data_IF_331966815791
#
_entry.id   IF_331966815791
#
_cell.length_a   1.000
_cell.length_b   1.000
_cell.length_c   1.000
_cell.angle_alpha   90.00
_cell.angle_beta   90.00
_cell.angle_gamma   90.00
#
_symmetry.space_group_name_H-M   'P 1'
#
loop_
_entity.id
_entity.type
_entity.pdbx_description
1 polymer ?
#
# COMPACT_ATOMS: atom_id res chain seq x y z
N UNK A 1 -2.46 -0.64 20.79
CA UNK A 1 -3.26 -1.61 19.92
C UNK A 1 -4.84 -1.34 21.35
N UNK A 2 -4.78 -1.43 22.48
CA UNK A 2 -5.85 -1.30 23.30
C UNK A 2 -6.92 -0.04 23.60
N UNK A 3 -6.37 1.12 22.93
CA UNK A 3 -6.55 2.51 22.85
C UNK A 3 -8.45 2.41 22.02
N UNK A 4 -7.85 1.56 20.61
CA UNK A 4 -8.75 1.98 19.83
C UNK A 4 -10.10 1.28 19.94
N UNK A 5 -10.59 0.00 20.56
CA UNK A 5 -11.43 -0.52 21.25
C UNK A 5 -12.20 0.46 22.24
N UNK A 6 -11.49 0.85 23.01
CA UNK A 6 -11.64 2.20 23.97
C UNK A 6 -12.12 3.35 23.54
N UNK A 7 -11.90 3.88 22.46
CA UNK A 7 -12.13 5.09 22.13
C UNK A 7 -13.96 4.58 20.95
N UNK A 8 -13.91 3.66 20.36
CA UNK A 8 -14.99 3.14 19.47
C UNK A 8 -16.39 2.52 20.40
N UNK A 9 -16.01 2.14 21.79
CA UNK A 9 -17.02 2.09 22.87
C UNK A 9 -17.48 3.23 23.19
N UNK A 10 -16.75 4.54 23.24
CA UNK A 10 -17.05 5.92 23.95
C UNK A 10 -17.75 6.35 22.23
N UNK A 11 -17.94 5.56 21.63
CA UNK A 11 -18.72 6.70 19.99
C UNK A 11 -17.39 7.35 19.62
N UNK A 12 -16.40 7.76 19.78
CA UNK A 12 -15.32 8.65 19.22
C UNK A 12 -15.18 8.27 17.87
N UNK A 13 -14.95 8.84 16.94
CA UNK A 13 -15.04 9.07 15.77
C UNK A 13 -13.83 9.81 15.24
N UNK A 14 -13.36 10.31 15.74
CA UNK A 14 -12.23 11.69 15.07
C UNK A 14 -10.80 10.60 14.18
N UNK A 15 -10.62 11.64 13.59
CA UNK A 15 -9.13 11.19 12.99
C UNK A 15 -8.30 10.46 14.12
N UNK A 16 -7.84 9.33 13.02
CA UNK A 16 -6.78 8.37 13.98
C UNK A 16 -7.46 7.57 15.02
N UNK A 17 -8.80 7.46 15.21
CA UNK A 17 -9.30 6.90 15.88
C UNK A 17 -9.83 5.25 15.49
N UNK A 18 -9.83 5.41 14.24
CA UNK A 18 -10.32 3.90 13.26
C UNK A 18 -9.88 3.07 13.44
N UNK A 19 -10.89 1.74 13.10
CA UNK A 19 -10.23 0.17 13.08
C UNK A 19 -9.44 -0.07 12.01
N UNK A 20 -8.66 0.76 10.65
CA UNK A 20 -8.33 0.93 9.76
C UNK A 20 -6.95 1.27 10.05
N UNK A 21 -6.02 0.66 10.37
CA UNK A 21 -4.19 0.64 10.17
C UNK A 21 -3.38 0.52 8.80
N UNK A 22 -3.28 2.39 8.26
CA UNK A 22 -2.48 2.09 7.31
C UNK A 22 -1.08 1.77 7.70
N UNK A 23 -0.85 0.13 7.70
CA UNK A 23 -0.03 -0.51 7.89
C UNK A 23 -0.15 -2.16 7.53
N UNK A 24 0.90 -2.80 6.62
CA UNK A 24 2.48 -3.04 6.55
C UNK A 24 2.69 -1.60 5.44
N UNK A 25 4.22 -1.12 5.75
CA UNK A 25 4.40 -0.60 4.39
C UNK A 25 5.30 -2.20 3.68
N UNK A 26 5.09 -2.23 2.93
CA UNK A 26 5.62 -3.40 2.14
C UNK A 26 6.60 -2.88 0.56
N UNK A 27 6.84 -1.88 0.76
CA UNK A 27 7.61 -1.33 -0.53
C UNK A 27 9.10 -2.09 -0.43
N UNK A 28 9.82 -2.21 -1.59
CA UNK A 28 11.20 -2.34 -1.65
C UNK A 28 12.71 -1.51 -1.36
N UNK A 29 13.09 -1.22 -0.35
CA UNK A 29 14.10 -0.68 -0.46
C UNK A 29 14.72 -0.61 -1.02
N UNK A 30 15.13 0.17 -1.92
CA UNK A 30 16.21 0.23 -3.48
C UNK A 30 17.18 1.61 -3.46
N UNK A 31 16.30 2.76 -3.19
CA UNK A 31 17.09 3.99 -3.06
C UNK A 31 17.51 4.60 -2.09
N UNK A 32 18.83 4.43 -1.33
CA UNK A 32 19.19 5.33 -0.37
C UNK A 32 18.88 6.71 0.17
N UNK A 33 18.06 7.11 -1.25
CA UNK A 33 17.91 8.71 -1.01
C UNK A 33 16.38 8.57 -0.66
N UNK A 34 15.23 7.45 -0.86
CA UNK A 34 14.22 7.32 -0.39
C UNK A 34 13.89 7.31 1.51
N UNK A 35 13.79 8.90 1.68
CA UNK A 35 12.83 9.08 3.33
C UNK A 35 12.29 7.87 3.71
N UNK A 36 11.81 7.14 3.47
CA UNK A 36 10.94 6.02 4.31
C UNK A 36 11.15 4.96 4.20
N UNK A 37 12.64 4.54 3.98
CA UNK A 37 13.10 3.34 4.00
C UNK A 37 13.35 2.59 5.17
N UNK A 38 13.34 3.41 6.56
CA UNK A 38 12.74 2.76 7.68
C UNK A 38 11.65 2.52 8.28
N UNK A 39 10.50 2.30 7.53
CA UNK A 39 9.03 1.98 7.34
C UNK A 39 9.16 0.56 7.09
N UNK A 40 9.95 -0.10 6.27
CA UNK A 40 10.13 -1.24 5.51
C UNK A 40 10.54 -2.55 6.02
N UNK A 41 11.09 -3.42 5.55
CA UNK A 41 11.23 -4.56 5.85
C UNK A 41 12.66 -4.39 5.33
N UNK A 42 13.18 -3.68 4.10
CA UNK A 42 13.98 -4.06 3.30
C UNK A 42 14.02 -3.97 2.00
N UNK A 43 15.47 -5.27 1.79
CA UNK A 43 15.21 -5.26 0.13
C UNK A 43 14.74 -6.73 -0.69
N UNK A 44 14.29 -7.56 -0.12
CA UNK A 44 13.74 -8.44 -0.08
C UNK A 44 12.64 -8.52 -0.25
N UNK A 45 12.02 -8.99 -1.50
CA UNK A 45 10.53 -9.25 -1.53
C UNK A 45 9.69 -10.41 -0.75
N UNK A 46 10.70 -11.82 -0.68
CA UNK A 46 9.90 -12.66 0.14
C UNK A 46 10.08 -12.44 1.51
N UNK A 47 11.01 -11.97 2.00
CA UNK A 47 11.07 -11.34 3.62
C UNK A 47 10.10 -10.40 3.63
N UNK A 48 9.81 -9.24 2.75
CA UNK A 48 9.28 -8.03 3.00
C UNK A 48 7.72 -8.74 2.68
N UNK A 49 6.98 -9.47 2.12
CA UNK A 49 5.63 -10.74 1.89
C UNK A 49 5.41 -11.33 2.94
N UNK A 50 6.55 -12.13 4.04
CA UNK A 50 6.39 -13.03 5.06
C UNK A 50 6.26 -11.79 6.20
N UNK A 51 6.89 -10.88 6.22
CA UNK A 51 6.66 -10.20 7.41
C UNK A 51 5.48 -9.05 7.25
N UNK A 52 5.04 -8.66 5.67
CA UNK A 52 3.91 -8.16 5.80
C UNK A 52 2.87 -9.06 5.89
N UNK A 53 2.77 -10.37 5.61
CA UNK A 53 1.73 -11.24 5.82
C UNK A 53 1.88 -11.35 7.52
N UNK A 54 2.00 -11.58 8.09
CA UNK A 54 2.28 -11.47 9.51
C UNK A 54 1.52 -10.29 10.58
N UNK A 55 1.88 -9.27 9.93
CA UNK A 55 1.26 -8.43 10.04
C UNK A 55 -0.55 -7.85 9.82
N UNK A 56 -0.52 -8.45 8.80
CA UNK A 56 -1.79 -8.75 8.17
C UNK A 56 -2.60 -9.46 8.78
N UNK A 57 -1.80 -10.48 9.16
CA UNK A 57 -3.05 -11.74 10.01
C UNK A 57 -2.97 -11.46 11.51
N UNK A 58 -1.67 -10.76 12.38
CA UNK A 58 -2.05 -10.50 13.43
C UNK A 58 -2.91 -9.50 13.72
N UNK A 59 -3.48 -7.99 12.68
CA UNK A 59 -4.04 -7.40 12.73
C UNK A 59 -5.45 -7.67 13.02
N UNK A 60 -5.62 -8.22 11.49
CA UNK A 60 -6.75 -8.89 11.58
C UNK A 60 -7.70 -9.78 11.92
N UNK A 61 -6.67 -10.46 12.11
CA UNK A 61 -7.64 -11.91 13.43
C UNK A 61 -7.07 -13.23 13.22
N UNK A 62 -6.67 -12.94 12.18
CA UNK A 62 -5.96 -14.44 11.23
C UNK A 62 -7.02 -15.03 10.55
N UNK A 63 -8.41 -14.74 10.17
CA UNK A 63 -9.31 -15.52 9.94
C UNK A 63 -10.47 -16.42 10.94
N UNK A 64 -10.02 -16.47 12.42
CA UNK A 64 -10.26 -16.98 13.19
C UNK A 64 -11.82 -16.74 13.64
N UNK A 65 -12.41 -15.22 13.88
CA UNK A 65 -12.97 -15.06 13.78
C UNK A 65 -14.43 -15.09 12.71
N UNK A 66 -15.91 -14.56 13.20
CA UNK A 66 -16.80 -14.25 12.33
C UNK A 66 -16.40 -12.69 11.79
N UNK A 67 -15.94 -11.49 12.38
CA UNK A 67 -15.43 -10.68 12.07
C UNK A 67 -13.96 -10.19 12.30
N UNK A 68 -13.24 -9.21 11.34
CA UNK A 68 -12.31 -9.04 11.76
C UNK A 68 -11.60 -7.61 12.73
N UNK A 69 -10.73 -8.21 13.25
CA UNK A 69 -10.24 -7.36 14.72
C UNK A 69 -10.23 -6.16 14.35
N UNK A 70 -9.54 -5.25 13.54
CA UNK A 70 -9.13 -4.34 12.43
C UNK A 70 -8.99 -4.23 11.40
N UNK A 71 -8.75 -3.64 10.13
CA UNK A 71 -8.01 -3.67 8.98
C UNK A 71 -6.61 -3.29 8.98
N UNK A 72 -5.81 -4.31 7.87
CA UNK A 72 -5.02 -3.82 7.56
C UNK A 72 -4.82 -3.21 6.36
N UNK A 73 -4.00 -2.11 5.79
CA UNK A 73 -3.63 -1.46 4.78
C UNK A 73 -2.04 -1.94 4.22
N UNK A 74 -2.46 -2.83 3.00
CA UNK A 74 -0.67 -2.84 1.85
C UNK A 74 -0.35 -1.56 1.54
N UNK A 75 0.58 -1.21 1.51
CA UNK A 75 1.07 0.41 0.82
C UNK A 75 2.70 0.22 0.68
N UNK A 76 2.81 1.02 -0.27
CA UNK A 76 2.02 1.92 -1.03
C UNK A 76 1.83 1.34 -2.59
N UNK A 77 1.11 1.20 -3.08
CA UNK A 77 0.54 0.29 -4.44
C UNK A 77 0.54 1.63 -5.85
N UNK A 78 2.00 0.95 -6.66
CA UNK A 78 3.32 0.41 -6.56
C UNK A 78 4.43 1.47 -7.05
N UNK A 79 5.44 0.39 -6.59
CA UNK A 79 6.64 1.24 -7.04
C UNK A 79 7.34 2.14 -6.15
N UNK A 80 7.02 2.65 -4.98
CA UNK A 80 7.10 3.46 -4.72
C UNK A 80 8.29 3.60 -3.78
N UNK A 81 9.28 3.82 -4.31
CA UNK A 81 10.33 4.29 -3.62
C UNK A 81 11.72 5.13 -4.23
N UNK A 82 11.54 5.95 -5.03
CA UNK A 82 11.91 6.81 -5.38
C UNK A 82 12.77 8.14 -4.23
N UNK A 83 13.42 9.03 -4.63
CA UNK A 83 14.05 9.67 -4.17
C UNK A 83 13.10 10.92 -3.35
N UNK A 84 13.18 10.60 -2.28
CA UNK A 84 12.17 11.74 -1.40
C UNK A 84 11.89 13.07 -1.65
N UNK A 85 12.53 13.85 -2.13
CA UNK A 85 12.09 15.12 -2.80
C UNK A 85 11.55 15.48 -4.09
N UNK A 86 11.03 14.51 -4.46
CA UNK A 86 10.12 13.91 -5.55
C UNK A 86 8.95 13.29 -5.73
N UNK A 87 8.60 12.58 -4.07
CA UNK A 87 7.72 11.58 -3.90
C UNK A 87 6.52 11.79 -4.31
N UNK A 88 6.00 13.25 -4.79
CA UNK A 88 4.87 13.54 -5.16
C UNK A 88 4.89 14.00 -6.83
N UNK A 89 5.74 13.82 -7.25
CA UNK A 89 6.11 14.12 -8.71
C UNK A 89 6.49 12.74 -9.67
N UNK A 90 7.37 11.98 -8.76
CA UNK A 90 8.17 10.86 -9.37
C UNK A 90 7.32 9.79 -9.99
N UNK A 91 7.89 9.40 -11.34
CA UNK A 91 7.34 8.26 -12.22
C UNK A 91 8.67 7.42 -12.61
N UNK A 92 8.00 6.34 -12.08
CA UNK A 92 8.75 5.05 -12.40
C UNK A 92 8.48 4.40 -13.55
N UNK A 93 9.36 4.80 -14.50
CA UNK A 93 9.68 4.47 -15.40
C UNK A 93 10.37 3.49 -16.07
N UNK A 94 10.63 2.70 -17.43
CA UNK A 94 11.20 1.30 -18.00
C UNK A 94 11.36 0.25 -16.77
N UNK A 95 9.88 0.29 -15.94
CA UNK A 95 9.96 -0.98 -15.56
C UNK A 95 10.25 -2.22 -16.03
N UNK A 96 11.02 -3.17 -15.81
CA UNK A 96 10.86 -4.31 -16.58
C UNK A 96 9.53 -5.17 -15.95
N UNK A 97 9.34 -5.75 -16.83
CA UNK A 97 8.08 -6.86 -16.19
C UNK A 97 8.59 -7.84 -15.45
N UNK A 98 10.03 -8.39 -15.37
CA UNK A 98 11.06 -9.01 -14.24
C UNK A 98 10.70 -8.30 -13.16
N UNK A 99 11.36 -7.07 -13.02
CA UNK A 99 11.25 -6.37 -11.91
C UNK A 99 10.21 -5.63 -11.33
N UNK A 100 8.69 -5.38 -12.05
CA UNK A 100 7.49 -5.37 -11.60
C UNK A 100 6.92 -6.54 -10.77
N UNK A 101 7.04 -8.29 -11.71
CA UNK A 101 6.73 -9.56 -11.03
C UNK A 101 7.57 -9.90 -10.30
N UNK A 102 8.90 -9.72 -10.03
CA UNK A 102 9.91 -10.14 -9.16
C UNK A 102 9.84 -10.04 -8.22
N UNK A 103 10.11 -8.33 -8.25
CA UNK A 103 10.50 -7.10 -6.88
C UNK A 103 9.41 -6.49 -6.23
N UNK A 104 8.93 -5.66 -7.16
CA UNK A 104 7.75 -5.03 -6.74
C UNK A 104 6.49 -5.30 -5.98
N UNK A 105 5.81 -6.34 -7.16
CA UNK A 105 4.40 -6.68 -6.65
C UNK A 105 4.46 -7.89 -5.74
N UNK A 106 5.66 -8.95 -5.84
CA UNK A 106 5.00 -10.06 -4.58
C UNK A 106 4.89 -9.92 -3.16
N UNK A 107 5.12 -8.95 -2.66
CA UNK A 107 4.36 -8.84 -1.35
C UNK A 107 3.08 -8.75 -1.48
N UNK A 108 2.78 -7.55 -2.26
CA UNK A 108 1.00 -7.12 -2.50
C UNK A 108 0.48 -8.42 -2.77
N UNK A 109 0.90 -9.09 -3.91
CA UNK A 109 0.09 -10.29 -4.25
C UNK A 109 0.17 -11.38 -2.80
N UNK A 110 0.90 -11.77 -2.31
CA UNK A 110 0.90 -12.28 -0.68
C UNK A 110 0.15 -11.56 0.05
N UNK A 111 -0.55 -10.32 0.20
CA UNK A 111 -0.85 -10.10 1.12
C UNK A 111 -2.04 -9.92 0.68
N UNK A 112 -2.55 -10.10 -0.27
CA UNK A 112 -3.97 -9.76 -1.22
C UNK A 112 -4.61 -11.68 -0.72
N UNK A 113 -3.83 -12.02 -1.36
CA UNK A 113 -4.01 -13.83 -1.76
C UNK A 113 -4.19 -14.61 -0.41
N UNK A 114 -3.21 -14.50 0.35
CA UNK A 114 -2.53 -15.81 1.34
C UNK A 114 -3.43 -14.60 2.93
N UNK A 115 -3.03 -13.07 2.92
CA UNK A 115 -3.26 -12.52 4.08
C UNK A 115 -4.92 -11.78 3.85
N UNK A 116 -5.52 -12.15 2.61
CA UNK A 116 -6.70 -11.36 2.65
C UNK A 116 -6.87 -9.80 3.34
N UNK A 117 -6.04 -8.71 3.09
CA UNK A 117 -6.00 -7.76 3.41
C UNK A 117 -6.78 -6.58 2.80
N UNK A 118 -7.55 -6.58 3.72
CA UNK A 118 -8.90 -5.22 3.57
C UNK A 118 -8.77 -4.10 3.32
N UNK A 119 -7.57 -3.51 2.53
CA UNK A 119 -7.34 -2.50 2.47
C UNK A 119 -5.73 -2.18 1.48
N UNK A 120 -5.93 -1.76 0.40
CA UNK A 120 -4.51 -1.05 -0.62
C UNK A 120 -4.85 -0.29 -0.69
N UNK A 121 -3.36 0.85 -0.06
CA UNK A 121 -3.31 2.23 -0.83
C UNK A 121 -2.27 2.42 -1.96
N UNK A 122 -3.04 3.18 -2.81
CA UNK A 122 -2.51 3.71 -4.44
C UNK A 122 -1.34 4.53 -3.53
N UNK A 123 -0.12 4.55 -4.68
CA UNK A 123 0.67 5.26 -4.59
C UNK A 123 0.47 6.96 -4.55
N UNK A 124 1.73 7.90 -4.26
CA UNK A 124 2.07 9.45 -4.88
C UNK A 124 1.89 9.26 -5.81
N UNK A 125 3.35 8.39 -6.44
CA UNK A 125 3.84 8.20 -8.22
C UNK A 125 3.05 7.97 -8.91
N UNK A 126 4.03 8.24 -10.42
CA UNK A 126 3.48 7.91 -11.27
C UNK A 126 3.95 6.29 -12.16
N UNK A 127 3.16 5.35 -12.45
CA UNK A 127 3.44 4.15 -13.10
C UNK A 127 3.59 4.08 -14.22
N UNK A 128 4.83 4.13 -14.88
CA UNK A 128 4.52 4.11 -16.54
C UNK A 128 3.78 5.41 -17.21
N UNK A 129 3.95 6.69 -16.16
CA UNK A 129 3.51 7.85 -16.89
C UNK A 129 2.10 8.07 -16.59
N UNK A 130 1.56 7.02 -16.13
CA UNK A 130 -0.14 7.06 -15.15
C UNK A 130 -0.05 7.20 -13.55
N UNK A 131 -0.49 8.21 -13.10
CA UNK A 131 -0.77 8.18 -11.27
C UNK A 131 -1.15 6.94 -10.75
N UNK A 132 -0.12 6.47 -9.72
CA UNK A 132 -0.92 5.46 -9.47
C UNK A 132 -2.15 4.38 -8.81
N UNK A 133 -2.84 6.20 -8.48
CA UNK A 133 -4.14 5.75 -8.27
C UNK A 133 -5.28 6.27 -9.00
N UNK A 134 -4.81 6.30 -10.25
CA UNK A 134 -5.93 6.10 -12.03
C UNK A 134 -4.88 5.04 -12.56
N UNK A 135 -4.22 4.32 -12.06
CA UNK A 135 -3.77 3.32 -13.08
C UNK A 135 -4.38 2.11 -13.20
N UNK A 136 -4.65 2.22 -14.87
CA UNK A 136 -5.36 0.84 -14.90
C UNK A 136 -4.89 -0.68 -15.10
N UNK A 137 -3.58 -0.36 -15.20
CA UNK A 137 -3.15 -1.91 -15.27
C UNK A 137 -2.76 -2.27 -13.97
N UNK A 138 -2.56 -0.99 -12.53
CA UNK A 138 -2.18 -1.41 -11.90
C UNK A 138 -3.74 -2.22 -10.99
N UNK A 139 -4.86 -0.92 -10.92
CA UNK A 139 -5.65 -1.25 -9.97
C UNK A 139 -6.80 -1.74 -10.68
N UNK A 140 -6.99 -2.00 -12.35
CA UNK A 140 -7.50 -2.85 -12.54
C UNK A 140 -7.20 -4.24 -12.93
N UNK A 141 -6.48 -4.41 -13.95
CA UNK A 141 -6.01 -5.43 -14.68
C UNK A 141 -4.97 -6.62 -13.71
N UNK A 142 -4.26 -6.04 -12.54
CA UNK A 142 -3.64 -6.68 -11.87
C UNK A 142 -4.40 -6.67 -10.55
N UNK A 143 -4.87 -6.09 -9.69
CA UNK A 143 -5.29 -5.78 -8.80
C UNK A 143 -6.59 -6.34 -8.41
N UNK A 144 -7.94 -5.91 -9.24
CA UNK A 144 -9.04 -6.49 -9.39
C UNK A 144 -8.79 -8.05 -10.19
N UNK A 145 -8.77 -7.93 -11.10
CA UNK A 145 -8.86 -9.11 -12.41
C UNK A 145 -7.56 -10.11 -12.10
N UNK A 146 -6.61 -9.87 -12.26
CA UNK A 146 -5.66 -10.98 -11.79
C UNK A 146 -5.78 -11.68 -10.59
N UNK A 147 -5.52 -11.17 -9.40
CA UNK A 147 -5.79 -11.24 -8.58
C UNK A 147 -7.33 -11.33 -7.50
N UNK A 148 -7.82 -10.57 -8.60
CA UNK A 148 -9.62 -10.82 -7.52
C UNK A 148 -9.43 -10.14 -6.60
N UNK A 149 -9.16 -8.75 -5.78
CA UNK A 149 -9.05 -8.30 -4.69
C UNK A 149 -10.66 -7.35 -5.17
N UNK A 150 -11.56 -7.30 -4.11
CA UNK A 150 -12.77 -6.70 -4.40
C UNK A 150 -12.57 -6.34 -2.79
N UNK A 151 -12.04 -6.01 -2.11
CA UNK A 151 -11.79 -4.85 -0.81
C UNK A 151 -11.59 -3.59 -1.12
N UNK A 152 -11.32 -2.78 -0.63
CA UNK A 152 -11.40 -1.08 -0.54
C UNK A 152 -9.74 -1.01 -1.15
N UNK A 153 -9.89 0.12 -1.81
CA UNK A 153 -8.63 0.62 -2.70
C UNK A 153 -8.77 2.08 -1.71
N UNK A 154 -7.74 2.74 -1.15
CA UNK A 154 -7.46 3.99 -0.90
C UNK A 154 -6.84 5.00 -1.02
N UNK A 155 -6.84 5.81 -1.71
CA UNK A 155 -5.52 7.05 -1.87
C UNK A 155 -4.47 7.08 -0.56
N UNK A 156 -3.35 7.13 -0.94
CA UNK A 156 -2.66 7.91 0.07
C UNK A 156 -3.26 9.87 0.67
N UNK A 157 -2.87 9.81 1.52
CA UNK A 157 -2.91 11.66 1.80
C UNK A 157 -2.80 12.56 0.87
N UNK A 158 -3.99 13.16 0.10
CA UNK A 158 -3.95 14.30 -0.49
C UNK A 158 -3.57 13.70 -2.03
N UNK A 159 -3.11 12.51 -2.37
CA UNK A 159 -2.62 11.19 -3.71
C UNK A 159 -3.54 12.47 -4.56
N UNK A 160 -4.81 12.29 -4.73
CA UNK A 160 -5.80 12.44 -5.63
C UNK A 160 -5.46 13.98 -6.54
N UNK A 161 -5.33 14.95 -4.62
CA UNK A 161 -4.85 16.24 -5.52
C UNK A 161 -3.45 16.58 -6.05
N UNK A 162 -2.71 15.23 -5.69
CA UNK A 162 -1.43 15.57 -6.92
C UNK A 162 -1.41 15.54 -8.53
N UNK A 163 -2.80 15.01 -8.66
CA UNK A 163 -3.13 15.05 -10.29
C UNK A 163 -3.27 16.74 -11.03
N UNK A 164 -3.98 17.43 -10.03
CA UNK A 164 -4.11 18.93 -10.27
C UNK A 164 -3.08 19.58 -9.78
N UNK A 165 -2.50 19.74 -8.67
CA UNK A 165 -1.01 20.17 -8.03
C UNK A 165 -0.02 20.33 -9.53
N UNK A 166 0.66 21.89 -9.72
CA UNK A 166 1.39 22.43 -10.61
C UNK A 166 2.73 21.41 -9.91
N UNK A 167 3.50 20.84 -11.18
CA UNK A 167 4.49 20.21 -10.70
C UNK A 167 4.70 18.51 -9.91
N UNK A 168 3.31 18.45 -10.00
CA UNK A 168 3.01 16.91 -9.05
C UNK A 168 2.97 16.16 -10.27
N UNK A 169 1.63 15.95 -11.37
CA UNK A 169 1.18 15.14 -12.18
C UNK A 169 0.65 15.97 -13.13
N UNK A 170 1.89 17.09 -13.61
CA UNK A 170 1.04 17.55 -15.14
C UNK A 170 0.51 16.70 -16.11
N UNK A 171 -0.82 16.91 -15.89
CA UNK A 171 -1.52 16.50 -17.33
C UNK A 171 -1.48 17.46 -18.68
#
# INVERSE_FOLDING_TARGET
TCALPIFQRKGERDGYKGLTFWTPNINIYRDPRWGRGMETYGEDPYLTALMGLAVVKGLQGGGTGKYDKAHACAKHYAVHSGPEWNRHSFDAKNISQRDLWETYLPAFKTLVKEGKVKEVMCAYNRFEGEPCCSNKQLLIRILREDWGYDDIVVSDCGAIGDFYYPNHHET
#
